data_IF_300859682493
#
_entry.id   IF_300859682493
#
_cell.length_a   1.000
_cell.length_b   1.000
_cell.length_c   1.000
_cell.angle_alpha   90.00
_cell.angle_beta   90.00
_cell.angle_gamma   90.00
#
_symmetry.space_group_name_H-M   'P 1'
#
loop_
_entity.id
_entity.type
_entity.pdbx_description
1 polymer ?
#
# COMPACT_ATOMS: atom_id res chain seq x y z
N UNK A 1 30.40 1.22 -8.92
CA UNK A 1 29.72 1.43 -7.78
C UNK A 1 29.99 0.03 -6.64
N UNK A 2 30.69 0.83 -5.56
CA UNK A 2 30.41 -0.26 -4.46
C UNK A 2 29.70 -1.05 -3.27
N UNK A 3 29.05 -2.12 -3.63
CA UNK A 3 28.22 -2.72 -3.17
C UNK A 3 28.97 -3.05 -1.47
N UNK A 4 27.14 -2.17 -0.93
CA UNK A 4 27.03 -2.12 0.87
C UNK A 4 26.03 -3.16 1.11
N UNK A 5 25.95 -4.28 0.90
CA UNK A 5 24.92 -5.05 1.59
C UNK A 5 24.07 -4.09 2.67
N UNK A 6 22.66 -4.47 2.74
CA UNK A 6 22.19 -4.27 3.38
C UNK A 6 20.99 -5.22 3.75
N UNK A 7 21.18 -6.35 4.84
CA UNK A 7 19.79 -7.17 5.11
C UNK A 7 18.36 -6.76 5.55
N UNK A 8 18.02 -7.54 4.60
CA UNK A 8 16.09 -7.35 4.86
C UNK A 8 15.73 -7.43 6.78
N UNK A 9 14.83 -6.82 6.91
CA UNK A 9 14.04 -7.11 8.47
C UNK A 9 13.47 -8.34 8.48
N UNK A 10 14.25 -8.83 9.70
CA UNK A 10 13.61 -9.81 9.89
C UNK A 10 14.19 -11.55 9.33
N UNK A 11 15.83 -11.22 8.95
CA UNK A 11 16.49 -11.75 8.66
C UNK A 11 17.36 -12.34 9.48
N UNK A 12 17.70 -13.75 9.86
CA UNK A 12 18.27 -14.03 10.96
C UNK A 12 18.53 -15.37 10.88
N UNK A 13 19.33 -16.47 11.47
CA UNK A 13 19.88 -17.59 10.85
C UNK A 13 18.68 -18.61 12.10
N UNK A 14 18.60 -19.66 11.05
CA UNK A 14 18.10 -20.53 11.81
C UNK A 14 18.39 -21.98 12.11
N UNK A 15 19.30 -22.71 13.17
CA UNK A 15 19.77 -23.66 12.97
C UNK A 15 18.47 -24.86 12.49
N UNK A 16 19.02 -25.85 11.73
CA UNK A 16 17.96 -27.39 11.49
C UNK A 16 18.07 -28.10 12.34
N UNK A 17 17.21 -29.13 12.41
CA UNK A 17 17.08 -30.12 13.39
C UNK A 17 18.27 -31.25 12.49
N UNK A 18 18.34 -30.96 11.43
CA UNK A 18 19.49 -32.45 10.98
C UNK A 18 20.65 -31.94 11.07
N UNK A 19 21.19 -30.56 11.75
CA UNK A 19 22.78 -30.23 11.49
C UNK A 19 23.90 -30.23 10.75
N UNK A 20 23.27 -30.55 9.64
CA UNK A 20 23.76 -30.36 8.13
C UNK A 20 23.91 -29.36 7.47
N UNK A 21 22.88 -28.42 7.61
CA UNK A 21 22.32 -26.75 6.84
C UNK A 21 21.86 -26.12 7.99
N UNK A 22 21.88 -24.83 8.01
CA UNK A 22 20.91 -23.54 8.28
C UNK A 22 20.34 -22.78 7.48
N UNK A 23 19.43 -22.60 8.10
CA UNK A 23 18.19 -21.53 7.25
C UNK A 23 18.61 -19.85 7.66
N UNK A 24 18.99 -19.19 6.64
CA UNK A 24 19.06 -17.52 6.56
C UNK A 24 18.11 -16.75 5.71
N UNK A 25 17.86 -16.08 6.83
CA UNK A 25 16.07 -15.70 6.05
C UNK A 25 15.39 -15.44 7.22
N UNK A 26 13.81 -14.82 6.63
CA UNK A 26 12.91 -14.53 7.05
C UNK A 26 12.19 -15.71 7.64
N UNK A 27 11.31 -15.91 8.41
CA UNK A 27 10.61 -16.92 8.74
C UNK A 27 9.90 -17.69 7.33
N UNK A 28 9.58 -16.93 6.47
CA UNK A 28 8.75 -17.50 5.40
C UNK A 28 9.45 -17.30 4.16
N UNK A 29 10.42 -16.38 3.85
CA UNK A 29 11.45 -16.48 2.49
C UNK A 29 12.88 -16.87 3.46
N UNK A 30 13.41 -17.79 3.13
CA UNK A 30 14.96 -17.95 3.11
C UNK A 30 15.71 -18.76 2.44
N UNK A 31 16.79 -18.76 2.76
CA UNK A 31 17.99 -20.03 1.69
C UNK A 31 18.78 -20.73 2.79
N UNK A 32 18.76 -21.99 1.97
CA UNK A 32 19.66 -23.11 2.52
C UNK A 32 21.10 -22.87 2.55
N UNK A 33 21.92 -22.88 3.42
CA UNK A 33 23.47 -22.98 3.24
C UNK A 33 23.81 -24.13 4.41
N UNK A 34 24.72 -24.91 3.50
CA UNK A 34 25.67 -25.55 4.67
C UNK A 34 25.93 -25.21 5.78
N UNK A 35 26.12 -26.59 7.07
CA UNK A 35 26.43 -26.21 8.15
C UNK A 35 27.73 -25.17 8.68
N UNK A 36 28.25 -25.40 7.62
CA UNK A 36 30.03 -24.59 7.82
C UNK A 36 29.38 -23.48 7.99
N UNK A 37 28.46 -22.49 7.70
CA UNK A 37 27.68 -21.28 7.28
C UNK A 37 27.06 -21.28 9.12
N UNK A 38 26.62 -21.97 10.17
CA UNK A 38 26.36 -22.08 11.14
C UNK A 38 26.97 -21.20 12.46
N UNK A 39 28.09 -21.20 11.93
CA UNK A 39 29.14 -20.21 13.08
C UNK A 39 29.15 -19.30 13.55
N UNK A 40 29.91 -18.97 14.25
CA UNK A 40 30.30 -17.14 14.74
C UNK A 40 30.69 -16.19 13.60
N UNK A 41 31.19 -16.80 12.90
CA UNK A 41 31.94 -15.87 11.74
C UNK A 41 31.05 -15.65 10.74
N UNK A 42 29.88 -16.46 10.45
CA UNK A 42 28.96 -16.06 9.47
C UNK A 42 27.72 -15.36 10.08
N UNK A 43 27.51 -15.19 11.48
CA UNK A 43 26.68 -14.10 12.21
C UNK A 43 27.28 -12.80 12.20
N UNK A 44 28.53 -12.63 12.33
CA UNK A 44 29.12 -11.43 12.35
C UNK A 44 29.65 -10.86 11.29
N UNK A 45 29.21 -11.46 10.10
CA UNK A 45 29.40 -11.38 8.94
C UNK A 45 27.94 -10.71 8.35
N UNK A 46 26.80 -11.32 8.76
CA UNK A 46 25.52 -11.20 8.77
C UNK A 46 25.04 -9.35 8.93
N UNK A 47 25.71 -9.38 10.64
CA UNK A 47 26.00 -8.49 11.26
C UNK A 47 26.38 -7.06 10.38
N UNK A 48 26.79 -7.33 9.78
CA UNK A 48 27.95 -5.75 9.14
C UNK A 48 27.11 -5.91 8.14
N UNK A 49 26.27 -6.82 7.31
CA UNK A 49 25.53 -6.59 6.16
C UNK A 49 24.24 -5.15 6.48
N UNK A 50 24.87 -4.31 7.49
CA UNK A 50 24.03 -3.16 7.67
C UNK A 50 23.99 -1.57 6.45
N UNK A 51 24.38 -2.04 5.41
CA UNK A 51 24.43 -0.84 4.20
C UNK A 51 25.43 0.04 4.58
N UNK A 52 26.67 -0.30 5.38
CA UNK A 52 27.57 0.46 6.03
C UNK A 52 29.02 -0.07 5.25
N UNK A 53 29.08 -1.39 5.26
CA UNK A 53 30.44 -1.72 4.63
C UNK A 53 30.28 -2.58 3.56
N UNK A 54 31.26 -2.11 2.59
CA UNK A 54 31.61 -2.56 1.51
C UNK A 54 31.86 -4.39 1.78
N UNK A 55 31.78 -4.98 0.74
CA UNK A 55 32.11 -6.54 0.80
C UNK A 55 33.71 -6.72 1.33
N UNK A 56 34.61 -5.44 0.93
CA UNK A 56 36.08 -5.99 0.93
C UNK A 56 36.37 -5.91 2.40
N UNK A 57 35.58 -4.65 3.29
CA UNK A 57 35.65 -4.47 5.06
C UNK A 57 34.67 -5.45 5.53
N UNK A 58 33.77 -5.75 4.66
CA UNK A 58 33.12 -7.49 6.16
C UNK A 58 34.36 -8.17 5.69
N UNK A 59 34.85 -8.44 4.81
CA UNK A 59 35.85 -9.66 4.47
C UNK A 59 37.19 -9.43 5.54
N UNK A 60 37.09 -8.33 5.49
CA UNK A 60 38.92 -7.60 6.28
C UNK A 60 38.25 -8.05 7.92
N UNK A 61 37.31 -7.61 8.36
CA UNK A 61 36.63 -7.58 9.94
C UNK A 61 36.37 -9.01 9.75
N UNK A 62 36.10 -10.06 9.12
CA UNK A 62 35.41 -10.73 9.33
C UNK A 62 36.51 -12.22 9.66
N UNK A 63 37.46 -11.95 8.70
CA UNK A 63 38.87 -12.44 8.48
C UNK A 63 37.96 -13.50 7.76
N UNK A 64 36.72 -13.57 6.88
CA UNK A 64 36.75 -14.52 5.50
C UNK A 64 37.30 -13.66 4.14
N UNK A 65 37.45 -14.76 3.43
CA UNK A 65 38.02 -14.27 2.08
C UNK A 65 36.84 -13.46 1.61
N UNK A 66 36.80 -12.68 0.66
CA UNK A 66 36.30 -11.91 -0.10
C UNK A 66 35.32 -12.77 -1.42
N UNK A 67 36.22 -13.84 -1.66
CA UNK A 67 35.11 -15.01 -2.90
C UNK A 67 33.99 -15.05 -1.96
N UNK A 68 34.37 -15.94 -0.86
CA UNK A 68 33.27 -16.58 0.39
C UNK A 68 31.77 -15.53 0.51
N UNK A 69 32.64 -14.07 0.90
CA UNK A 69 31.57 -13.19 1.24
C UNK A 69 30.74 -12.75 -0.08
N UNK A 70 31.08 -12.39 -1.02
CA UNK A 70 30.56 -12.16 -2.49
C UNK A 70 29.68 -13.34 -2.72
N UNK A 71 30.02 -14.36 -2.72
CA UNK A 71 29.33 -15.55 -2.61
C UNK A 71 27.64 -15.72 -1.81
N UNK A 72 28.16 -15.38 -0.71
CA UNK A 72 26.94 -15.55 0.30
C UNK A 72 26.06 -14.34 0.32
N UNK A 73 26.84 -13.08 0.06
CA UNK A 73 25.58 -11.99 -0.52
C UNK A 73 24.82 -12.08 -1.64
N UNK A 74 25.81 -12.96 -2.96
CA UNK A 74 25.00 -13.36 -4.00
C UNK A 74 24.06 -14.31 -3.80
N UNK A 75 24.39 -15.31 -3.37
CA UNK A 75 23.24 -16.39 -2.71
C UNK A 75 21.87 -15.75 -2.10
N UNK A 76 22.13 -14.73 -0.98
CA UNK A 76 20.83 -13.95 -0.48
C UNK A 76 20.55 -13.23 -1.38
N UNK A 77 21.00 -11.79 -2.49
CA UNK A 77 20.23 -11.44 -2.91
C UNK A 77 19.29 -12.40 -4.47
N UNK A 78 19.97 -13.67 -4.56
CA UNK A 78 18.77 -14.39 -5.30
C UNK A 78 17.83 -14.76 -3.93
N UNK A 79 17.77 -15.07 -3.18
CA UNK A 79 16.57 -15.32 -2.14
C UNK A 79 15.83 -13.75 -1.79
N UNK A 80 16.46 -12.82 -2.34
CA UNK A 80 15.63 -11.20 -1.56
C UNK A 80 15.80 -10.61 -0.57
N UNK A 81 16.64 -11.70 -0.13
CA UNK A 81 17.57 -11.13 1.55
C UNK A 81 18.12 -9.89 1.53
N UNK A 82 18.89 -9.56 0.58
CA UNK A 82 19.66 -8.52 1.07
C UNK A 82 19.65 -7.17 -0.43
N UNK A 83 19.69 -5.90 0.09
CA UNK A 83 19.61 -4.89 -0.90
C UNK A 83 21.09 -4.23 -1.11
N UNK A 84 21.15 -4.07 -1.85
CA UNK A 84 22.65 -3.86 -2.48
C UNK A 84 22.88 -1.88 -2.22
N UNK A 85 21.89 -1.14 -2.07
CA UNK A 85 21.88 0.19 -2.04
C UNK A 85 20.71 0.43 -0.91
N UNK A 86 21.59 1.41 -0.05
CA UNK A 86 20.78 2.05 1.15
C UNK A 86 20.61 3.36 0.51
N UNK A 87 19.51 4.05 0.65
CA UNK A 87 18.97 5.49 1.12
C UNK A 87 19.51 6.10 2.68
N UNK A 88 20.18 7.05 3.02
CA UNK A 88 20.46 6.97 4.42
C UNK A 88 19.07 7.82 4.81
N UNK A 89 19.11 7.37 6.12
CA UNK A 89 17.96 7.70 6.95
C UNK A 89 17.71 9.40 6.87
N UNK A 90 19.10 9.91 6.80
CA UNK A 90 19.54 11.52 6.98
C UNK A 90 18.86 12.28 5.52
N UNK A 91 18.66 11.34 4.69
CA UNK A 91 17.75 11.85 3.08
C UNK A 91 16.31 12.17 3.54
N UNK A 92 15.74 10.82 4.37
CA UNK A 92 14.12 11.16 4.82
C UNK A 92 13.90 12.30 5.95
N UNK A 93 15.12 12.35 6.62
CA UNK A 93 15.13 13.53 7.47
C UNK A 93 14.84 15.10 7.29
N UNK A 94 16.01 14.92 6.29
CA UNK A 94 15.97 16.84 5.11
C UNK A 94 14.71 16.69 4.50
N UNK A 95 14.11 15.71 4.26
CA UNK A 95 12.88 15.26 3.31
C UNK A 95 11.50 15.76 4.30
N UNK A 96 11.63 15.18 5.16
CA UNK A 96 10.35 15.87 6.09
C UNK A 96 10.30 16.90 6.72
N UNK A 97 11.87 17.35 6.48
CA UNK A 97 11.87 18.82 7.65
C UNK A 97 11.12 19.80 6.27
N UNK A 98 11.89 19.57 5.21
CA UNK A 98 11.34 20.57 4.33
C UNK A 98 9.87 20.37 3.53
N UNK A 99 9.55 19.45 4.52
CA UNK A 99 7.43 19.33 4.69
C UNK A 99 6.85 20.01 5.48
N UNK A 100 7.76 20.68 6.23
CA UNK A 100 6.97 21.19 6.83
C UNK A 100 6.65 20.73 8.50
N UNK A 101 6.41 19.66 8.42
CA UNK A 101 5.75 18.44 9.73
C UNK A 101 6.06 18.85 10.97
N UNK A 102 7.65 18.79 10.46
CA UNK A 102 8.44 19.18 11.92
C UNK A 102 8.61 20.69 12.69
N UNK A 103 7.68 21.32 11.90
CA UNK A 103 7.38 22.72 12.36
C UNK A 103 6.64 22.84 13.08
N UNK A 104 5.44 22.24 13.10
CA UNK A 104 4.33 22.32 13.78
C UNK A 104 4.65 21.77 15.78
N UNK A 105 6.47 21.65 15.46
CA UNK A 105 6.72 20.69 16.83
C UNK A 105 7.87 22.00 17.50
N UNK A 106 7.66 23.38 16.66
CA UNK A 106 8.56 24.21 17.04
C UNK A 106 8.01 25.02 18.37
N UNK A 107 6.61 24.78 19.06
CA UNK A 107 5.90 25.13 20.66
C UNK A 107 7.02 23.87 21.60
N UNK A 108 7.20 22.77 21.09
CA UNK A 108 7.99 22.02 22.29
C UNK A 108 9.02 21.86 22.87
N UNK A 109 9.47 21.82 23.51
CA UNK A 109 11.30 21.40 24.52
C UNK A 109 11.73 20.74 23.41
N UNK A 110 13.27 20.80 23.33
CA UNK A 110 13.77 20.44 22.44
C UNK A 110 13.95 18.74 22.87
N UNK A 111 13.52 17.64 24.03
CA UNK A 111 13.21 16.48 24.48
C UNK A 111 12.48 15.83 23.34
N UNK A 112 11.14 16.94 23.56
CA UNK A 112 10.33 16.66 23.40
C UNK A 112 9.87 16.52 21.79
N UNK A 113 10.64 17.29 20.60
CA UNK A 113 10.85 17.36 19.93
C UNK A 113 11.89 16.00 19.06
N UNK A 114 13.00 15.68 19.74
CA UNK A 114 13.70 14.57 19.29
C UNK A 114 13.10 13.24 19.28
N UNK A 115 12.14 13.09 20.31
CA UNK A 115 11.12 11.95 20.69
C UNK A 115 10.33 12.10 19.24
N UNK A 116 9.62 13.56 19.13
CA UNK A 116 8.94 13.18 18.26
C UNK A 116 9.47 12.73 16.32
N UNK A 117 10.42 13.23 16.32
CA UNK A 117 11.22 13.28 14.92
C UNK A 117 11.54 11.62 15.01
N UNK A 118 12.27 10.86 16.25
CA UNK A 118 12.59 9.63 16.26
C UNK A 118 11.42 8.46 16.15
N UNK A 119 10.26 9.13 16.68
CA UNK A 119 8.79 8.55 16.44
C UNK A 119 8.48 8.34 14.83
N UNK A 120 8.95 9.85 14.31
CA UNK A 120 8.36 9.61 13.09
C UNK A 120 9.30 9.01 12.02
N UNK A 121 10.66 8.63 12.25
CA UNK A 121 11.34 8.21 11.17
C UNK A 121 11.19 6.66 11.69
N UNK A 122 10.82 5.90 12.72
CA UNK A 122 10.47 4.79 13.00
C UNK A 122 9.56 4.25 12.21
N UNK A 123 8.19 5.25 11.93
CA UNK A 123 7.19 5.02 11.92
C UNK A 123 7.62 4.84 9.45
N UNK A 124 8.42 5.68 9.08
CA UNK A 124 8.89 5.36 7.18
C UNK A 124 9.55 4.88 7.41
N UNK A 125 10.54 4.34 8.75
CA UNK A 125 11.19 2.72 8.57
C UNK A 125 10.12 1.32 8.32
N UNK A 126 9.53 1.51 9.26
CA UNK A 126 8.71 0.19 8.95
C UNK A 126 7.74 0.09 7.78
N UNK A 127 7.57 1.58 6.68
CA UNK A 127 6.78 1.31 5.40
C UNK A 127 8.03 1.05 4.70
N UNK A 128 8.76 1.58 5.16
CA UNK A 128 10.06 0.95 3.87
C UNK A 128 10.77 -0.37 4.00
N UNK A 129 10.48 -1.18 5.64
CA UNK A 129 10.61 -2.55 5.18
C UNK A 129 9.56 -3.54 4.76
N UNK A 130 8.27 -3.10 5.08
CA UNK A 130 7.01 -3.28 4.14
C UNK A 130 7.12 -3.77 3.06
N UNK A 131 7.92 -2.27 2.57
CA UNK A 131 8.02 -2.34 0.79
C UNK A 131 9.65 -2.56 0.37
N UNK A 132 9.84 -3.55 1.02
CA UNK A 132 11.67 -3.54 0.88
C UNK A 132 11.67 -5.08 0.22
N UNK A 133 10.49 -6.19 -0.11
CA UNK A 133 10.17 -7.36 -0.92
C UNK A 133 9.67 -6.57 -2.35
N UNK A 134 9.51 -5.66 -2.54
CA UNK A 134 8.85 -5.46 -4.05
C UNK A 134 9.97 -5.40 -4.80
N UNK A 135 9.77 -6.35 -6.28
CA UNK A 135 10.76 -6.37 -7.25
C UNK A 135 11.61 -5.43 -7.78
N UNK A 136 12.66 -5.42 -7.63
CA UNK A 136 13.49 -4.35 -8.25
C UNK A 136 14.07 -3.43 -7.73
N UNK A 137 13.49 -2.73 -6.43
CA UNK A 137 14.02 -2.08 -5.37
C UNK A 137 14.97 -2.54 -4.58
N UNK A 138 16.05 -1.82 -4.79
CA UNK A 138 17.50 -2.49 -3.90
C UNK A 138 17.65 -1.41 -2.70
N UNK A 139 17.15 -0.56 -2.54
CA UNK A 139 17.38 0.60 -1.82
C UNK A 139 16.57 0.74 0.04
N UNK A 140 16.01 -0.60 -0.09
CA UNK A 140 15.36 -0.73 1.38
C UNK A 140 13.81 -0.14 1.00
N UNK A 141 13.22 -0.15 0.11
CA UNK A 141 12.29 0.26 0.15
C UNK A 141 11.71 1.41 -0.03
N UNK A 142 12.43 2.26 0.21
CA UNK A 142 12.93 4.08 0.38
C UNK A 142 12.05 5.06 -0.89
N UNK A 143 12.55 4.47 -1.84
CA UNK A 143 11.55 4.67 -3.42
C UNK A 143 10.37 4.12 -3.12
N UNK A 144 10.10 2.85 -3.10
CA UNK A 144 8.62 2.77 -3.18
C UNK A 144 7.89 3.44 -2.19
N UNK A 145 8.12 3.86 -1.06
CA UNK A 145 7.64 4.97 0.29
C UNK A 145 7.24 6.49 -0.74
N UNK A 146 8.62 7.17 -0.99
CA UNK A 146 8.45 8.28 -1.69
C UNK A 146 7.66 8.37 -2.83
N UNK A 147 7.58 7.35 -3.80
CA UNK A 147 6.67 7.34 -5.22
C UNK A 147 5.37 7.38 -4.35
N UNK A 148 4.85 6.56 -3.31
CA UNK A 148 3.56 6.90 -2.62
C UNK A 148 2.90 8.05 -2.47
N UNK A 149 3.89 8.52 -2.18
CA UNK A 149 3.85 10.52 -1.36
C UNK A 149 3.26 11.04 -2.77
N UNK A 150 3.98 11.20 -4.20
CA UNK A 150 3.75 11.51 -5.21
C UNK A 150 2.18 10.94 -5.61
N UNK A 151 1.88 10.09 -5.76
CA UNK A 151 0.89 9.04 -6.28
C UNK A 151 -0.47 9.76 -5.81
N UNK A 152 -1.58 9.99 -6.88
CA UNK A 152 -2.40 10.62 -6.71
C UNK A 152 -3.97 9.86 -6.79
N UNK A 153 -4.99 10.35 -5.99
CA UNK A 153 -5.54 9.54 -5.52
C UNK A 153 -7.21 9.94 -5.69
N UNK A 154 -8.13 9.66 -5.91
CA UNK A 154 -9.37 10.33 -6.27
C UNK A 154 -10.06 8.85 -5.78
N UNK A 155 -11.17 9.63 -4.43
CA UNK A 155 -11.99 8.46 -3.56
C UNK A 155 -13.58 9.15 -3.69
N UNK A 156 -14.18 8.42 -4.50
CA UNK A 156 -15.57 8.78 -4.84
C UNK A 156 -16.45 7.75 -3.82
N UNK A 157 -17.39 8.09 -2.56
CA UNK A 157 -17.92 8.01 -2.27
C UNK A 157 -17.67 7.91 -0.54
N UNK A 158 -18.47 7.41 0.63
CA UNK A 158 -18.21 7.54 2.02
C UNK A 158 -18.89 6.35 2.80
N UNK A 159 -18.62 6.44 3.85
CA UNK A 159 -18.82 5.25 4.65
C UNK A 159 -17.58 4.99 5.80
N UNK A 160 -17.98 3.65 6.31
CA UNK A 160 -16.89 3.23 6.77
C UNK A 160 -15.82 2.59 6.00
N UNK A 161 -16.05 2.05 4.79
CA UNK A 161 -14.82 2.17 3.96
C UNK A 161 -14.15 2.94 3.58
N UNK A 162 -14.63 4.03 3.09
CA UNK A 162 -13.61 5.09 3.11
C UNK A 162 -13.38 5.85 3.66
N UNK A 163 -13.22 5.64 5.22
CA UNK A 163 -12.64 6.40 6.18
C UNK A 163 -11.48 5.85 6.81
N UNK A 164 -11.85 4.18 6.77
CA UNK A 164 -11.01 3.25 6.79
C UNK A 164 -9.65 3.02 6.10
N UNK A 165 -9.80 3.51 4.76
CA UNK A 165 -9.04 3.33 3.39
C UNK A 165 -8.34 4.51 3.46
N UNK A 166 -8.74 6.05 3.62
CA UNK A 166 -7.78 7.04 3.45
C UNK A 166 -7.26 6.82 4.88
N UNK A 167 -7.44 6.39 6.29
CA UNK A 167 -6.88 6.65 7.11
C UNK A 167 -4.99 5.38 7.12
N UNK A 168 -5.57 4.27 6.51
CA UNK A 168 -4.80 3.13 5.99
C UNK A 168 -3.45 3.92 4.73
N UNK A 169 -4.47 4.18 3.64
CA UNK A 169 -3.21 4.79 2.99
C UNK A 169 -2.97 6.03 3.14
N UNK A 170 -2.92 6.91 4.16
CA UNK A 170 -2.10 8.16 4.81
C UNK A 170 -1.54 7.72 5.61
N UNK A 171 -1.32 6.23 6.26
CA UNK A 171 -0.22 5.96 7.09
C UNK A 171 0.80 5.89 6.65
N UNK A 172 0.63 4.75 5.16
CA UNK A 172 1.18 4.12 4.31
C UNK A 172 2.05 5.11 3.27
N UNK A 173 1.44 6.15 3.56
CA UNK A 173 2.25 7.47 2.79
C UNK A 173 2.05 8.04 1.29
N UNK A 174 0.68 7.72 1.50
CA UNK A 174 0.03 8.66 0.67
C UNK A 174 -0.70 10.09 1.03
N UNK A 175 0.23 10.78 0.40
CA UNK A 175 -0.47 12.33 0.99
C UNK A 175 -1.01 13.11 -0.06
N UNK A 176 -1.12 12.39 -1.22
CA UNK A 176 -2.17 12.90 -2.58
C UNK A 176 -3.40 12.43 -2.55
N UNK A 177 -4.37 12.52 -1.81
CA UNK A 177 -5.72 11.70 -1.57
C UNK A 177 -7.02 13.00 -1.66
N UNK A 178 -7.97 12.80 -2.76
CA UNK A 178 -9.08 13.71 -2.40
C UNK A 178 -9.96 12.63 -2.57
N UNK A 179 -10.84 13.14 -1.39
CA UNK A 179 -12.36 12.28 -1.14
C UNK A 179 -13.48 12.92 -1.94
N UNK A 180 -13.80 12.75 -2.73
CA UNK A 180 -15.27 13.32 -3.30
C UNK A 180 -16.70 12.55 -3.00
N UNK A 181 -17.33 12.90 -1.92
CA UNK A 181 -18.31 12.34 -1.61
C UNK A 181 -19.66 12.62 -3.09
N UNK A 182 -20.25 11.89 -3.08
CA UNK A 182 -21.29 11.86 -4.13
C UNK A 182 -22.22 12.80 -4.52
N UNK A 183 -21.48 13.85 -5.37
CA UNK A 183 -22.25 15.02 -6.17
C UNK A 183 -23.92 14.57 -6.58
N UNK A 184 -24.35 15.18 -6.15
CA UNK A 184 -25.88 15.09 -6.71
C UNK A 184 -26.91 13.80 -5.98
N UNK A 185 -26.46 12.99 -5.22
CA UNK A 185 -27.33 12.57 -4.29
C UNK A 185 -27.75 13.60 -3.40
N UNK A 186 -29.10 14.20 -3.13
CA UNK A 186 -29.78 15.04 -2.14
C UNK A 186 -29.24 14.00 -1.04
N UNK A 187 -28.25 13.52 0.02
CA UNK A 187 -28.13 13.15 0.53
C UNK A 187 -28.46 13.90 2.00
N UNK A 188 -29.50 13.76 2.94
CA UNK A 188 -29.67 15.05 3.48
C UNK A 188 -28.83 14.89 5.13
N UNK A 189 -28.17 13.68 4.91
CA UNK A 189 -27.00 13.32 5.88
C UNK A 189 -25.59 13.65 5.22
N UNK A 190 -24.93 14.37 4.92
CA UNK A 190 -23.33 15.17 4.90
C UNK A 190 -22.85 14.65 6.15
N UNK A 191 -23.49 14.16 7.13
CA UNK A 191 -23.12 14.02 8.48
C UNK A 191 -22.77 12.61 8.65
N UNK A 192 -21.95 12.65 9.91
CA UNK A 192 -21.50 11.24 10.40
C UNK A 192 -22.92 10.76 11.15
N UNK A 193 -23.51 9.26 10.85
CA UNK A 193 -23.72 8.47 11.74
C UNK A 193 -23.27 7.62 12.58
N UNK A 194 -24.46 6.82 13.53
CA UNK A 194 -24.12 5.54 13.98
C UNK A 194 -23.81 4.58 13.12
N UNK A 195 -24.00 4.38 11.61
CA UNK A 195 -23.65 3.48 10.79
C UNK A 195 -22.71 3.98 10.37
N UNK A 196 -21.94 4.62 10.42
CA UNK A 196 -20.47 5.24 9.79
C UNK A 196 -19.47 5.02 11.28
N UNK A 197 -19.80 4.66 12.24
CA UNK A 197 -18.63 4.34 13.51
C UNK A 197 -18.61 2.98 12.98
N UNK A 198 -17.11 2.67 12.82
CA UNK A 198 -16.70 0.97 13.04
C UNK A 198 -15.06 1.40 13.45
N UNK A 199 -14.81 0.36 14.54
CA UNK A 199 -13.11 0.51 15.42
C UNK A 199 -12.24 0.97 14.88
N UNK A 200 -11.98 2.44 14.61
CA UNK A 200 -10.43 3.46 14.23
C UNK A 200 -11.26 4.44 14.15
N UNK A 201 -10.76 4.94 13.69
CA UNK A 201 -10.94 6.70 12.37
C UNK A 201 -12.44 7.59 13.04
N UNK A 202 -13.48 6.31 13.04
CA UNK A 202 -14.61 7.42 13.44
C UNK A 202 -15.39 6.40 14.69
N UNK A 203 -15.40 7.65 15.66
CA UNK A 203 -16.06 7.39 17.11
C UNK A 203 -17.04 8.29 17.17
N UNK A 204 -17.95 7.77 18.43
CA UNK A 204 -19.10 8.45 18.97
C UNK A 204 -19.00 9.99 18.83
N UNK A 205 -17.21 10.69 19.46
CA UNK A 205 -17.19 11.90 19.38
C UNK A 205 -17.80 12.79 18.38
N UNK A 206 -17.70 12.08 16.61
CA UNK A 206 -17.84 12.79 15.65
C UNK A 206 -18.76 12.50 15.02
N UNK A 207 -20.10 12.35 16.02
CA UNK A 207 -21.99 12.21 15.84
C UNK A 207 -22.34 13.52 14.83
N UNK A 208 -22.80 13.65 14.12
CA UNK A 208 -23.49 14.58 13.83
C UNK A 208 -22.58 15.58 12.98
N UNK A 209 -21.35 15.43 13.22
CA UNK A 209 -20.12 16.83 12.33
C UNK A 209 -20.13 16.12 10.57
N UNK A 210 -19.75 16.94 10.03
CA UNK A 210 -19.84 17.01 8.40
C UNK A 210 -18.90 15.87 8.34
N UNK A 211 -19.20 14.70 7.63
CA UNK A 211 -18.36 13.84 6.79
C UNK A 211 -16.88 14.18 6.31
N UNK A 212 -16.87 15.87 5.40
CA UNK A 212 -15.40 15.76 4.41
C UNK A 212 -15.17 16.45 5.86
N UNK A 213 -15.62 16.82 6.47
CA UNK A 213 -14.17 16.96 8.47
C UNK A 213 -13.80 16.49 8.38
N UNK A 214 -14.50 15.06 8.59
CA UNK A 214 -13.87 14.26 9.71
C UNK A 214 -12.85 13.36 8.82
N UNK A 215 -12.92 13.22 7.17
CA UNK A 215 -12.50 12.57 6.43
C UNK A 215 -11.27 13.18 5.94
N UNK A 216 -11.26 14.77 6.08
CA UNK A 216 -9.99 15.12 5.92
C UNK A 216 -8.92 15.53 7.59
N UNK A 217 -9.70 15.07 8.73
CA UNK A 217 -8.88 15.19 10.03
C UNK A 217 -8.60 13.40 10.00
N UNK A 218 -9.13 12.55 9.51
CA UNK A 218 -8.42 11.37 9.70
C UNK A 218 -7.31 11.15 8.48
N UNK A 219 -7.14 11.82 7.38
CA UNK A 219 -6.47 11.95 6.80
C UNK A 219 -4.93 12.82 7.33
N UNK A 220 -5.31 13.57 7.99
CA UNK A 220 -4.35 14.97 8.60
C UNK A 220 -3.51 13.93 9.99
N UNK A 221 -4.33 13.45 10.79
CA UNK A 221 -3.48 12.83 11.50
C UNK A 221 -2.93 11.33 11.12
N UNK A 222 -3.37 11.19 10.31
CA UNK A 222 -2.64 9.64 10.06
C UNK A 222 -1.75 9.59 8.87
N UNK A 223 -1.51 10.98 8.19
CA UNK A 223 -0.22 11.62 7.38
C UNK A 223 0.88 10.85 7.67
N UNK A 224 1.91 10.14 7.38
CA UNK A 224 3.14 9.83 7.23
C UNK A 224 4.10 11.07 6.65
N UNK A 225 3.65 11.78 5.65
CA UNK A 225 4.56 12.75 5.07
C UNK A 225 3.28 14.25 5.09
N UNK A 226 4.04 15.33 4.87
CA UNK A 226 3.14 16.28 4.62
C UNK A 226 3.00 16.56 3.39
N UNK A 227 1.72 17.48 3.34
CA UNK A 227 0.39 17.14 2.04
C UNK A 227 1.06 17.11 0.73
N UNK A 228 1.25 16.80 -0.17
CA UNK A 228 1.97 17.12 -1.93
C UNK A 228 0.57 18.06 -2.37
N UNK A 229 1.24 19.00 -3.08
CA UNK A 229 0.71 20.10 -3.87
C UNK A 229 0.37 19.45 -5.09
N UNK A 230 0.61 18.38 -5.56
CA UNK A 230 0.59 17.69 -7.13
C UNK A 230 -1.27 18.02 -7.73
N UNK A 231 -1.19 18.56 -8.72
CA UNK A 231 -2.71 18.70 -9.58
C UNK A 231 -3.38 17.42 -9.40
N UNK A 232 -4.57 17.39 -9.18
CA UNK A 232 -5.81 16.37 -9.25
C UNK A 232 -6.00 16.57 -10.61
N UNK A 233 -5.36 16.83 -11.57
CA UNK A 233 -6.36 16.88 -13.07
C UNK A 233 -6.23 15.49 -13.48
N UNK A 234 -4.80 14.74 -13.43
CA UNK A 234 -4.98 13.65 -13.89
C UNK A 234 -4.39 12.52 -12.97
N UNK A 235 -5.41 12.15 -12.01
CA UNK A 235 -5.24 11.31 -11.13
C UNK A 235 -4.24 9.64 -11.71
N UNK A 236 -3.72 9.35 -11.01
CA UNK A 236 -3.09 8.54 -11.30
C UNK A 236 -3.95 6.58 -11.14
N UNK A 237 -5.10 7.11 -9.96
CA UNK A 237 -5.73 6.20 -9.75
C UNK A 237 -6.94 6.36 -9.40
N UNK A 238 -8.15 6.38 -9.91
CA UNK A 238 -10.10 6.55 -8.85
C UNK A 238 -10.68 5.22 -8.68
N UNK A 239 -10.73 5.73 -7.52
CA UNK A 239 -11.33 4.33 -6.74
C UNK A 239 -12.92 5.01 -6.68
N UNK A 240 -13.83 4.26 -7.07
CA UNK A 240 -15.49 4.43 -6.98
C UNK A 240 -15.33 3.28 -5.70
N UNK A 241 -16.79 3.78 -4.65
CA UNK A 241 -16.77 3.09 -3.86
C UNK A 241 -18.34 3.08 -3.76
N UNK A 242 -19.47 2.21 -4.15
CA UNK A 242 -20.74 2.30 -4.43
C UNK A 242 -20.47 2.23 -6.41
N UNK A 243 -22.20 2.69 -6.25
CA UNK A 243 -22.48 3.08 -7.95
C UNK A 243 -21.75 4.24 -8.20
N UNK A 244 -20.85 3.64 -9.69
CA UNK A 244 -20.52 5.09 -10.46
C UNK A 244 -21.69 5.90 -10.89
N UNK A 245 -21.44 7.27 -11.09
CA UNK A 245 -22.56 7.77 -12.33
C UNK A 245 -22.09 7.01 -13.73
N UNK A 246 -22.95 7.17 -14.24
CA UNK A 246 -22.56 6.65 -16.19
C UNK A 246 -21.49 7.97 -16.88
N UNK A 247 -22.17 8.74 -16.37
CA UNK A 247 -21.24 10.04 -17.34
C UNK A 247 -20.33 10.44 -16.25
N UNK A 248 -19.61 9.61 -14.97
CA UNK A 248 -18.55 10.15 -14.19
C UNK A 248 -17.79 8.74 -15.33
N UNK A 249 -18.33 7.21 -15.26
CA UNK A 249 -17.75 6.23 -15.86
C UNK A 249 -17.33 6.45 -17.54
N UNK A 250 -18.06 7.18 -18.20
CA UNK A 250 -18.02 7.79 -19.80
C UNK A 250 -16.46 9.00 -19.17
N UNK A 251 -16.71 10.00 -18.37
CA UNK A 251 -15.58 10.58 -17.96
C UNK A 251 -13.90 9.71 -17.86
N UNK A 252 -14.36 8.83 -16.62
CA UNK A 252 -12.72 8.63 -16.91
C UNK A 252 -12.62 7.50 -18.25
N UNK A 253 -13.28 7.57 -18.45
CA UNK A 253 -13.15 6.14 -20.15
C UNK A 253 -12.65 7.30 -21.27
N UNK A 254 -12.38 8.40 -21.26
CA UNK A 254 -12.60 9.59 -22.19
C UNK A 254 -11.36 9.98 -22.16
N UNK A 255 -10.75 10.57 -20.54
CA UNK A 255 -10.05 11.03 -19.75
C UNK A 255 -8.75 10.27 -19.82
N UNK A 256 -8.82 8.57 -20.15
CA UNK A 256 -7.75 7.69 -19.89
C UNK A 256 -7.23 7.36 -18.39
N UNK A 257 -8.62 7.70 -17.96
CA UNK A 257 -7.96 7.58 -15.99
C UNK A 257 -8.08 6.22 -15.87
N UNK A 258 -7.05 5.50 -15.08
CA UNK A 258 -7.32 3.93 -14.86
C UNK A 258 -8.31 4.41 -13.34
N UNK A 259 -9.24 3.30 -13.26
CA UNK A 259 -10.00 2.86 -12.17
C UNK A 259 -10.35 1.60 -11.61
N UNK A 260 -10.63 1.82 -10.13
CA UNK A 260 -10.69 0.50 -9.41
C UNK A 260 -12.56 0.56 -8.95
N UNK A 261 -13.09 -0.53 -9.46
CA UNK A 261 -14.57 0.14 -8.65
C UNK A 261 -14.68 -1.10 -7.93
N UNK A 262 -15.57 -0.45 -6.68
CA UNK A 262 -15.86 -1.34 -5.67
C UNK A 262 -17.57 -1.60 -5.26
N UNK A 263 -18.33 -2.32 -5.11
CA UNK A 263 -19.61 -2.49 -5.40
C UNK A 263 -19.84 -3.13 -3.78
N UNK A 264 -21.35 -2.08 -3.33
CA UNK A 264 -21.68 -2.68 -2.46
C UNK A 264 -22.60 -3.66 -2.54
N UNK A 265 -23.19 -5.00 -2.46
CA UNK A 265 -24.19 -5.70 -3.08
C UNK A 265 -25.52 -5.50 -1.40
N UNK A 266 -24.08 -5.37 -0.22
CA UNK A 266 -25.11 -6.10 1.17
C UNK A 266 -24.07 -5.40 1.93
N UNK A 267 -24.86 -5.56 3.08
CA UNK A 267 -24.03 -5.51 4.29
C UNK A 267 -23.42 -6.26 4.32
N UNK A 268 -23.27 -7.46 3.98
CA UNK A 268 -22.57 -8.91 4.26
C UNK A 268 -21.65 -9.16 2.73
N UNK A 269 -21.70 -8.44 1.86
CA UNK A 269 -20.81 -8.84 0.73
C UNK A 269 -20.92 -7.36 -0.17
N UNK A 270 -19.17 -7.49 -0.54
CA UNK A 270 -18.78 -6.35 -1.44
C UNK A 270 -18.08 -6.84 -2.41
N UNK A 271 -18.29 -6.27 -3.58
CA UNK A 271 -16.95 -6.60 -4.94
C UNK A 271 -16.10 -5.64 -5.20
N UNK A 272 -14.90 -6.10 -4.79
CA UNK A 272 -14.06 -5.37 -5.55
C UNK A 272 -13.09 -5.73 -6.34
N UNK A 273 -12.87 -5.00 -7.55
CA UNK A 273 -12.63 -4.77 -9.06
C UNK A 273 -14.27 -4.72 -10.26
N UNK A 274 -13.60 -4.92 -11.47
CA UNK A 274 -12.17 -4.73 -11.76
C UNK A 274 -11.51 -3.43 -11.78
N UNK A 275 -10.11 -3.57 -11.65
CA UNK A 275 -9.22 -2.77 -12.05
C UNK A 275 -9.43 -2.23 -13.65
N UNK A 276 -10.05 -1.00 -13.83
CA UNK A 276 -10.15 -0.87 -15.48
C UNK A 276 -8.58 0.24 -15.35
N UNK A 277 -7.94 0.03 -16.65
CA UNK A 277 -7.48 0.48 -17.26
C UNK A 277 -7.94 0.57 -19.19
N UNK A 278 -8.68 2.04 -19.12
CA UNK A 278 -9.10 2.25 -20.14
C UNK A 278 -8.42 1.64 -21.61
N UNK A 279 -9.23 0.77 -22.53
CA UNK A 279 -9.28 0.92 -24.18
C UNK A 279 -8.11 -1.07 -23.72
N UNK A 280 -7.52 -0.84 -22.39
CA UNK A 280 -6.57 -2.08 -22.42
C UNK A 280 -7.27 -3.28 -21.43
N UNK A 281 -7.76 -2.99 -20.59
CA UNK A 281 -8.63 -3.96 -20.10
C UNK A 281 -10.36 -3.86 -19.63
N UNK A 282 -11.01 -5.44 -19.23
CA UNK A 282 -12.72 -5.12 -19.62
C UNK A 282 -12.81 -3.80 -18.76
N UNK A 283 -13.88 -3.12 -18.79
CA UNK A 283 -14.57 -2.00 -18.43
C UNK A 283 -15.91 -2.16 -17.96
N UNK A 284 -16.61 -1.20 -16.80
CA UNK A 284 -17.95 -1.29 -16.37
C UNK A 284 -19.24 -1.87 -17.22
N UNK A 285 -18.58 -1.18 -18.92
CA UNK A 285 -20.11 -2.04 -19.51
C UNK A 285 -19.25 -3.13 -20.02
N UNK A 286 -18.95 -4.01 -20.61
CA UNK A 286 -18.05 -4.86 -20.43
C UNK A 286 -18.65 -6.44 -19.69
N UNK A 287 -18.55 -5.68 -18.44
CA UNK A 287 -19.20 -6.51 -17.07
C UNK A 287 -20.51 -6.73 -16.93
N UNK A 288 -21.46 -5.44 -17.19
CA UNK A 288 -22.46 -5.13 -17.45
C UNK A 288 -23.66 -5.96 -18.66
N UNK A 289 -22.72 -5.96 -20.02
CA UNK A 289 -22.98 -7.03 -20.85
C UNK A 289 -22.85 -8.52 -20.23
N UNK A 290 -21.98 -8.65 -20.05
CA UNK A 290 -21.46 -10.07 -19.73
C UNK A 290 -22.52 -10.82 -18.42
N UNK A 291 -22.76 -10.31 -17.49
CA UNK A 291 -23.77 -9.90 -16.90
C UNK A 291 -25.39 -10.32 -16.74
N UNK A 292 -26.31 -9.59 -18.36
CA UNK A 292 -27.02 -9.39 -18.49
C UNK A 292 -27.65 -8.35 -17.19
N UNK A 293 -27.33 -7.91 -16.55
CA UNK A 293 -28.51 -7.02 -15.61
C UNK A 293 -28.00 -5.67 -15.80
N UNK A 294 -29.68 -5.12 -15.67
CA UNK A 294 -29.85 -3.68 -15.09
C UNK A 294 -29.42 -3.25 -13.95
N UNK A 295 -28.28 -2.59 -14.29
CA UNK A 295 -27.57 -2.03 -12.81
C UNK A 295 -28.46 -0.81 -12.44
N UNK A 296 -28.99 -1.10 -11.15
CA UNK A 296 -30.03 -0.25 -10.46
C UNK A 296 -29.37 0.90 -9.77
N UNK A 297 -28.94 1.57 -9.80
CA UNK A 297 -28.10 2.65 -8.71
C UNK A 297 -28.45 3.22 -7.74
N UNK A 298 -28.83 1.89 -6.85
CA UNK A 298 -29.30 2.23 -5.60
C UNK A 298 -28.70 2.88 -4.47
N UNK A 299 -29.04 3.22 -3.32
CA UNK A 299 -28.27 3.86 -1.91
C UNK A 299 -27.51 2.50 -1.89
N UNK A 300 -25.96 2.78 -1.72
CA UNK A 300 -24.52 2.04 -1.22
C UNK A 300 -25.55 1.64 0.46
N UNK A 301 -25.53 0.30 0.38
CA UNK A 301 -25.94 -0.06 1.86
C UNK A 301 -24.64 -0.19 2.83
N UNK A 302 -25.19 -0.19 4.23
CA UNK A 302 -24.43 -0.13 5.23
C UNK A 302 -23.57 -1.19 5.34
N UNK A 303 -22.48 -1.69 5.18
CA UNK A 303 -21.71 -2.01 5.67
C UNK A 303 -21.21 -3.07 7.06
N UNK A 304 -20.59 -3.74 7.32
CA UNK A 304 -20.58 -4.42 8.95
C UNK A 304 -19.19 -4.03 8.63
N UNK A 305 -18.70 -3.42 9.85
CA UNK A 305 -17.61 -3.28 10.55
C UNK A 305 -16.29 -3.59 10.29
N UNK A 306 -16.10 -5.49 10.58
CA UNK A 306 -15.10 -6.41 9.98
C UNK A 306 -14.91 -6.20 8.09
N UNK A 307 -16.12 -6.21 7.65
CA UNK A 307 -15.93 -6.59 6.22
C UNK A 307 -15.68 -5.36 5.76
N UNK A 308 -15.98 -3.80 6.26
CA UNK A 308 -15.50 -2.69 5.81
C UNK A 308 -13.62 -2.40 6.24
N UNK A 309 -13.13 -3.27 7.13
CA UNK A 309 -11.85 -3.11 7.70
C UNK A 309 -11.08 -3.98 6.73
N UNK A 310 -11.62 -5.24 6.39
CA UNK A 310 -10.99 -6.39 5.19
C UNK A 310 -11.12 -6.02 3.91
N UNK A 311 -12.38 -4.99 3.50
CA UNK A 311 -12.39 -4.24 1.75
C UNK A 311 -11.15 -3.70 1.77
N UNK A 312 -11.06 -2.30 2.79
CA UNK A 312 -9.92 -1.29 2.69
C UNK A 312 -8.89 -1.55 2.93
N UNK A 313 -8.36 -2.61 3.99
CA UNK A 313 -7.31 -2.93 4.05
C UNK A 313 -6.49 -3.79 2.39
N UNK A 314 -7.86 -4.74 2.00
CA UNK A 314 -7.20 -5.18 0.44
C UNK A 314 -7.44 -4.13 -0.96
N UNK A 315 -8.31 -3.16 -0.48
CA UNK A 315 -8.09 -2.08 -1.36
C UNK A 315 -6.80 -1.04 -1.20
N UNK A 316 -6.20 -0.97 0.05
CA UNK A 316 -5.07 -0.29 0.54
C UNK A 316 -3.77 -1.31 -0.52
N UNK A 317 -4.13 -2.55 0.07
CA UNK A 317 -2.67 -3.12 -0.63
C UNK A 317 -2.35 -3.18 -2.07
N UNK A 318 -3.78 -3.14 -2.56
CA UNK A 318 -3.77 -3.32 -4.19
C UNK A 318 -3.09 -1.95 -4.71
N UNK A 319 -3.52 -0.76 -4.00
CA UNK A 319 -3.00 0.40 -3.84
C UNK A 319 -1.50 0.70 -3.94
N UNK A 320 -1.13 0.34 -3.07
CA UNK A 320 -0.12 0.19 -2.52
C UNK A 320 0.85 -0.41 -3.90
N UNK A 321 0.70 -1.64 -4.02
CA UNK A 321 1.12 -2.74 -5.40
C UNK A 321 1.16 -1.77 -6.78
N UNK A 322 0.13 -0.99 -7.07
CA UNK A 322 -0.02 -0.20 -8.42
C UNK A 322 1.27 0.75 -8.06
N UNK A 323 1.33 1.51 -7.04
CA UNK A 323 1.93 2.37 -6.73
C UNK A 323 3.80 2.00 -6.65
N UNK A 324 3.90 0.92 -6.08
CA UNK A 324 4.83 0.01 -6.32
C UNK A 324 5.54 -0.74 -7.82
N UNK A 325 4.81 -0.26 -8.89
CA UNK A 325 4.68 -0.85 -10.14
C UNK A 325 4.49 -2.27 -10.38
N UNK A 326 3.78 -2.32 -9.55
CA UNK A 326 3.05 -4.09 -9.31
C UNK A 326 1.81 -3.89 -10.46
N UNK A 327 0.94 -5.08 -10.93
CA UNK A 327 0.02 -5.39 -11.61
C UNK A 327 -1.05 -5.51 -10.41
N UNK A 328 -2.17 -4.74 -10.48
CA UNK A 328 -3.10 -4.86 -9.82
C UNK A 328 -4.11 -6.45 -9.66
N UNK A 329 -3.98 -7.19 -8.60
CA UNK A 329 -4.99 -8.61 -8.37
C UNK A 329 -6.13 -8.15 -8.94
N UNK A 330 -7.02 -7.28 -9.10
CA UNK A 330 -8.25 -7.04 -9.98
C UNK A 330 -8.08 -6.47 -11.05
N UNK A 331 -7.39 -6.66 -11.89
CA UNK A 331 -6.65 -6.51 -13.64
C UNK A 331 -7.61 -7.67 -14.03
N UNK A 332 -8.91 -7.51 -15.06
CA UNK A 332 -9.33 -8.37 -15.61
C UNK A 332 -10.12 -9.41 -14.59
N UNK A 333 -10.10 -9.43 -13.39
CA UNK A 333 -10.98 -9.46 -11.95
C UNK A 333 -11.81 -8.88 -11.15
N UNK A 334 -12.80 -9.44 -10.65
CA UNK A 334 -13.43 -8.62 -9.50
C UNK A 334 -13.40 -9.87 -7.95
N UNK A 335 -13.15 -9.50 -6.91
CA UNK A 335 -13.37 -10.40 -5.84
C UNK A 335 -14.61 -9.83 -5.03
N UNK A 336 -15.25 -10.73 -4.39
CA UNK A 336 -16.44 -11.01 -3.54
C UNK A 336 -16.15 -11.13 -2.46
N UNK A 337 -15.89 -10.12 -1.38
CA UNK A 337 -15.52 -10.07 -0.05
C UNK A 337 -16.99 -10.49 0.81
N UNK A 338 -17.11 -11.82 1.26
CA UNK A 338 -18.52 -11.93 2.04
C UNK A 338 -18.64 -12.15 3.74
N UNK A 339 -19.32 -11.45 4.58
CA UNK A 339 -19.09 -11.40 6.01
C UNK A 339 -19.34 -13.49 6.44
N UNK A 340 -20.08 -14.45 5.27
CA UNK A 340 -20.51 -15.80 5.76
C UNK A 340 -19.03 -16.85 5.28
N UNK A 341 -18.20 -16.20 4.75
CA UNK A 341 -16.86 -16.07 4.25
C UNK A 341 -15.92 -15.61 4.43
N UNK A 342 -15.07 -15.66 5.35
CA UNK A 342 -13.80 -15.04 5.92
C UNK A 342 -12.78 -15.69 4.92
N UNK A 343 -12.74 -16.83 4.24
CA UNK A 343 -10.93 -17.37 4.58
C UNK A 343 -10.70 -17.22 2.75
N UNK A 344 -11.47 -17.13 2.16
CA UNK A 344 -11.73 -16.91 1.02
C UNK A 344 -12.58 -16.02 0.19
N UNK A 345 -12.10 -14.65 -0.99
CA UNK A 345 -12.91 -14.31 -1.81
C UNK A 345 -13.33 -14.88 -2.96
N UNK A 346 -14.82 -14.96 -3.32
CA UNK A 346 -14.91 -15.35 -4.84
C UNK A 346 -14.49 -14.82 -5.75
N UNK A 347 -13.64 -15.32 -6.57
CA UNK A 347 -13.01 -14.44 -7.95
C UNK A 347 -13.90 -14.77 -9.13
N UNK A 348 -13.93 -13.68 -9.49
CA UNK A 348 -14.97 -13.44 -10.84
C UNK A 348 -14.19 -13.11 -11.99
N UNK A 349 -14.16 -13.57 -13.22
CA UNK A 349 -12.74 -13.81 -14.07
C UNK A 349 -13.27 -12.88 -15.25
N UNK A 350 -13.23 -11.19 -16.05
CA UNK A 350 -13.31 -11.06 -17.06
C UNK A 350 -12.76 -10.78 -18.19
N UNK A 351 -13.72 -10.95 -19.05
CA UNK A 351 -12.58 -10.65 -20.60
C UNK A 351 -13.58 -9.01 -21.54
N UNK A 352 -12.82 -8.39 -22.03
CA UNK A 352 -13.32 -7.38 -23.36
C UNK A 352 -14.44 -8.06 -23.52
N UNK A 353 -15.69 -7.25 -24.03
CA UNK A 353 -16.65 -8.12 -24.50
C UNK A 353 -16.90 -7.44 -25.92
N UNK A 354 -17.25 -8.00 -26.94
CA UNK A 354 -16.76 -7.70 -28.33
C UNK A 354 -17.87 -6.76 -28.77
N UNK A 355 -19.02 -6.78 -28.09
CA UNK A 355 -19.99 -5.55 -28.26
C UNK A 355 -19.89 -4.16 -27.61
N UNK A 356 -18.93 -4.08 -26.87
CA UNK A 356 -18.39 -3.20 -25.86
C UNK A 356 -18.39 -1.75 -26.90
N UNK A 357 -17.17 -1.81 -27.11
CA UNK A 357 -16.60 -1.49 -27.99
C UNK A 357 -15.31 -0.09 -27.41
N UNK A 358 -14.84 -0.78 -25.87
CA UNK A 358 -14.17 0.32 -25.11
C UNK A 358 -12.93 -0.63 -26.07
N UNK A 359 -12.17 -1.35 -26.56
CA UNK A 359 -11.33 -1.70 -27.21
C UNK A 359 -10.91 -0.88 -28.84
N UNK A 360 -12.11 -0.48 -29.00
CA UNK A 360 -12.20 0.41 -30.39
C UNK A 360 -10.77 1.56 -30.25
N UNK A 361 -10.08 2.11 -29.33
CA UNK A 361 -9.55 3.59 -29.54
C UNK A 361 -8.12 3.93 -28.46
N UNK A 362 -7.48 2.04 -28.98
CA UNK A 362 -6.14 1.95 -28.57
C UNK A 362 -5.56 1.73 -29.66
#
# INVERSE_FOLDING_TARGET
MTIRPSLKSGTFIHPLATHSEVRVGTRWRYCTLPSSWSGAPTRALLDLCDGTHSLAEIANKTGISSAVVESLVSELCKHDLVDTAKTPISYLRRYNSELGRIDDVTSLDDVTKDFAIETALKRIEMECEGATFNPGDVDGGRSAVLRRREFTLIIFGYGKIVNNLVGTLSASGFSNILVINRVGTKDPTQKILESDIAGGYVTRLHLGQPRRTIVEEIRERSLLFAESRAPFHSPDLIISIGDPRPDSLQRWMADNSPHLLVDVGSSSEVRIGPYVIPGKSPCFRCLHIAESREWTFATTPDVSSALALSVAGAIAHDVIALSDRQTSIYLGTSHIHSSRDYSRPEIQHWSQHHACGCSWGG
#
